data_IF_938947992671
#
_entry.id   IF_938947992671
#
_cell.length_a   1.000
_cell.length_b   1.000
_cell.length_c   1.000
_cell.angle_alpha   90.00
_cell.angle_beta   90.00
_cell.angle_gamma   90.00
#
_symmetry.space_group_name_H-M   'P 1'
#
loop_
_entity.id
_entity.type
_entity.pdbx_description
1 polymer ?
#
# COMPACT_ATOMS: atom_id res chain seq x y z
N UNK A 1 -13.12 -31.16 -18.24
CA UNK A 1 -13.46 -30.05 -17.68
C UNK A 1 -12.35 -29.10 -18.06
N UNK A 2 -12.53 -28.28 -18.46
CA UNK A 2 -11.07 -27.41 -19.14
C UNK A 2 -11.11 -26.81 -17.89
N UNK A 3 -9.76 -26.06 -17.15
CA UNK A 3 -9.49 -25.42 -16.18
C UNK A 3 -9.20 -24.45 -16.76
N UNK A 4 -9.97 -23.52 -16.33
CA UNK A 4 -9.97 -21.88 -17.06
C UNK A 4 -8.72 -21.31 -16.44
N UNK A 5 -7.77 -21.19 -17.48
CA UNK A 5 -6.51 -20.75 -17.60
C UNK A 5 -6.59 -19.44 -17.96
N UNK A 6 -7.42 -18.33 -17.51
CA UNK A 6 -7.71 -16.94 -17.10
C UNK A 6 -7.44 -17.24 -15.92
N UNK A 7 -6.76 -15.84 -15.68
CA UNK A 7 -6.96 -15.09 -14.25
C UNK A 7 -8.57 -14.21 -13.82
N UNK A 8 -8.58 -14.37 -13.33
CA UNK A 8 -10.16 -14.03 -12.70
C UNK A 8 -9.92 -12.49 -12.52
N UNK A 9 -10.99 -11.46 -12.31
CA UNK A 9 -10.68 -9.90 -12.13
C UNK A 9 -10.50 -9.66 -10.79
N UNK A 10 -10.98 -10.19 -9.84
CA UNK A 10 -10.08 -10.10 -8.91
C UNK A 10 -9.10 -10.68 -8.23
N UNK A 11 -7.95 -11.37 -9.05
CA UNK A 11 -7.27 -12.26 -9.16
C UNK A 11 -6.19 -10.87 -9.54
N UNK A 12 -6.50 -10.22 -10.70
CA UNK A 12 -6.29 -9.07 -11.52
C UNK A 12 -6.33 -7.70 -10.75
N UNK A 13 -7.13 -7.38 -10.09
CA UNK A 13 -6.87 -6.50 -8.78
C UNK A 13 -6.23 -6.78 -7.90
N UNK A 14 -5.93 -7.71 -7.36
CA UNK A 14 -4.99 -8.65 -6.46
C UNK A 14 -3.90 -7.88 -6.67
N UNK A 15 -3.06 -8.43 -8.13
CA UNK A 15 -1.75 -8.22 -8.82
C UNK A 15 -1.71 -6.52 -8.30
N UNK A 16 -3.03 -5.88 -9.12
CA UNK A 16 -2.70 -4.24 -9.35
C UNK A 16 -1.88 -3.76 -7.92
N UNK A 17 -3.28 -4.40 -7.00
CA UNK A 17 -2.96 -4.04 -5.35
C UNK A 17 -1.66 -4.16 -4.80
N UNK A 18 -0.97 -5.20 -5.22
CA UNK A 18 -0.02 -5.64 -4.53
C UNK A 18 1.09 -4.80 -5.36
N UNK A 19 0.93 -4.68 -6.69
CA UNK A 19 1.92 -3.87 -7.28
C UNK A 19 2.16 -2.01 -7.05
N UNK A 20 1.20 -1.86 -6.30
CA UNK A 20 1.00 -0.23 -6.07
C UNK A 20 1.38 -0.37 -4.51
N UNK A 21 0.65 -1.00 -3.65
CA UNK A 21 1.25 -0.51 -2.26
C UNK A 21 2.47 -1.34 -2.21
N UNK A 22 3.02 -2.27 -2.72
CA UNK A 22 4.72 -2.65 -2.56
C UNK A 22 5.41 -1.37 -2.77
N UNK A 23 4.82 -0.80 -3.68
CA UNK A 23 5.84 0.11 -3.93
C UNK A 23 5.85 1.40 -3.45
N UNK A 24 4.36 1.34 -2.70
CA UNK A 24 4.31 2.69 -1.85
C UNK A 24 5.04 2.29 -0.40
N UNK A 25 4.89 0.90 -0.14
CA UNK A 25 5.46 0.80 1.40
C UNK A 25 6.95 0.58 1.33
N UNK A 26 8.03 0.63 0.21
CA UNK A 26 8.88 0.75 -0.11
C UNK A 26 9.31 2.00 -0.07
N UNK A 27 8.75 2.42 -0.64
CA UNK A 27 8.65 4.76 -0.36
C UNK A 27 8.89 4.79 1.26
N UNK A 28 8.04 4.66 1.72
CA UNK A 28 8.07 4.57 3.31
C UNK A 28 9.16 4.05 4.16
N UNK A 29 9.83 2.81 3.91
CA UNK A 29 11.03 2.73 4.57
C UNK A 29 11.83 3.31 3.80
N UNK A 30 11.89 3.52 2.85
CA UNK A 30 12.89 4.56 2.10
C UNK A 30 12.85 5.66 3.04
N UNK A 31 11.67 6.68 2.84
CA UNK A 31 11.43 7.87 3.55
C UNK A 31 12.52 7.81 5.10
N UNK A 32 11.85 6.55 5.68
CA UNK A 32 12.58 6.12 7.16
C UNK A 32 14.39 6.51 7.87
N UNK A 33 14.47 5.47 6.34
CA UNK A 33 15.94 5.82 6.26
C UNK A 33 16.69 7.56 5.65
N UNK A 34 16.08 8.04 5.34
CA UNK A 34 16.45 9.57 4.74
C UNK A 34 16.40 10.43 6.10
N UNK A 35 15.36 10.21 6.62
CA UNK A 35 14.80 11.04 7.88
C UNK A 35 16.03 11.04 8.81
N UNK A 36 16.61 9.72 9.10
CA UNK A 36 17.65 9.26 10.03
C UNK A 36 19.08 9.22 9.51
N UNK A 37 19.08 9.38 8.20
CA UNK A 37 20.27 10.32 7.91
C UNK A 37 20.53 11.39 7.80
N UNK A 38 19.33 12.84 8.12
CA UNK A 38 18.84 13.71 8.31
C UNK A 38 18.40 14.74 7.31
N UNK A 39 18.02 14.04 6.01
CA UNK A 39 17.97 14.61 5.00
C UNK A 39 15.83 14.39 5.14
N UNK A 40 15.57 15.13 5.78
CA UNK A 40 14.12 15.32 6.49
C UNK A 40 12.99 15.63 5.68
N UNK A 41 13.22 16.70 4.71
CA UNK A 41 12.52 17.12 3.20
C UNK A 41 12.08 16.09 2.24
N UNK A 42 13.73 15.54 1.75
CA UNK A 42 13.10 14.17 1.18
C UNK A 42 12.62 13.11 1.78
N UNK A 43 12.85 13.02 2.96
CA UNK A 43 11.73 10.98 3.62
C UNK A 43 10.43 12.08 3.41
N UNK A 44 9.79 13.34 3.98
CA UNK A 44 8.62 14.14 3.49
C UNK A 44 7.97 13.85 2.14
N UNK A 45 9.01 13.90 1.06
CA UNK A 45 8.46 13.62 -0.38
C UNK A 45 8.53 12.37 -0.71
N UNK A 46 9.46 11.62 -0.35
CA UNK A 46 8.94 10.48 -0.50
C UNK A 46 7.63 9.71 0.42
N UNK A 47 7.32 10.29 1.22
CA UNK A 47 5.99 9.53 1.94
C UNK A 47 4.66 10.67 1.40
N UNK A 48 4.83 11.83 0.66
CA UNK A 48 4.13 12.44 -0.24
C UNK A 48 3.67 11.59 -0.91
N UNK A 49 4.65 11.63 -1.65
CA UNK A 49 4.68 10.11 -3.09
C UNK A 49 4.22 8.88 -2.99
N UNK A 50 4.69 8.10 -1.77
CA UNK A 50 4.59 7.07 -1.61
C UNK A 50 2.51 6.76 -1.22
N UNK A 51 2.16 7.87 -0.22
CA UNK A 51 0.51 7.89 0.03
C UNK A 51 -0.45 8.26 -1.42
N UNK A 52 0.30 8.94 -2.53
CA UNK A 52 -0.25 9.23 -4.05
C UNK A 52 -0.37 7.52 -4.44
N UNK A 53 1.02 7.11 -4.94
CA UNK A 53 0.68 5.60 -5.01
C UNK A 53 -0.34 4.81 -4.54
N UNK A 54 -0.09 4.51 -3.10
CA UNK A 54 -1.30 3.83 -2.24
C UNK A 54 -2.43 4.11 -2.09
N UNK A 55 -2.39 5.49 -2.84
CA UNK A 55 -4.11 5.65 -2.98
C UNK A 55 -5.03 4.86 -4.28
N UNK A 56 -3.57 4.40 -5.01
CA UNK A 56 -4.40 4.04 -6.50
C UNK A 56 -4.58 2.77 -6.37
N UNK A 57 -4.00 1.86 -5.18
CA UNK A 57 -3.95 0.81 -4.98
C UNK A 57 -5.23 0.42 -3.70
N UNK A 58 -5.46 1.19 -3.19
CA UNK A 58 -6.71 1.50 -2.11
C UNK A 58 -7.57 1.77 -2.91
N UNK A 59 -7.77 2.66 -3.99
CA UNK A 59 -8.76 2.57 -4.72
C UNK A 59 -9.39 1.63 -5.36
N UNK A 60 -8.69 0.67 -5.43
CA UNK A 60 -8.87 -0.83 -5.94
C UNK A 60 -9.34 -1.61 -4.73
N UNK A 61 -8.98 -1.53 -4.18
CA UNK A 61 -9.39 -2.72 -2.80
C UNK A 61 -11.10 -1.86 -2.56
N UNK A 62 -10.71 -0.77 -2.86
CA UNK A 62 -12.26 0.05 -2.25
C UNK A 62 -13.30 0.09 -3.21
N UNK A 63 -12.81 -0.11 -4.62
CA UNK A 63 -14.57 -0.87 -5.81
C UNK A 63 -14.72 -2.33 -5.81
N UNK A 64 -13.79 -3.32 -5.11
CA UNK A 64 -13.78 -4.50 -5.21
C UNK A 64 -14.81 -4.71 -3.87
N UNK A 65 -14.61 -3.65 -2.75
CA UNK A 65 -15.30 -4.11 -1.85
C UNK A 65 -17.01 -3.36 -2.07
N UNK A 66 -17.29 -2.14 -2.76
CA UNK A 66 -17.81 -1.22 -3.33
C UNK A 66 -18.79 -2.83 -4.51
N UNK A 67 -18.57 -3.12 -5.10
CA UNK A 67 -18.86 -4.20 -5.81
C UNK A 67 -19.29 -5.58 -4.82
N UNK A 68 -18.46 -6.24 -4.43
CA UNK A 68 -19.20 -6.58 -2.97
C UNK A 68 -20.20 -6.51 -2.75
N UNK A 69 -20.58 -5.39 -2.11
CA UNK A 69 -21.73 -5.35 -1.70
C UNK A 69 -23.04 -5.06 -2.52
N UNK A 70 -22.93 -4.71 -3.43
CA UNK A 70 -23.87 -4.27 -4.63
C UNK A 70 -24.35 -5.52 -4.85
N UNK A 71 -23.32 -6.69 -5.42
CA UNK A 71 -23.82 -7.78 -6.31
C UNK A 71 -24.58 -8.95 -4.89
N UNK A 72 -24.63 -8.59 -4.00
CA UNK A 72 -24.07 -9.16 -2.62
C UNK A 72 -23.90 -11.13 -3.08
N UNK A 73 -22.74 -10.90 -3.49
CA UNK A 73 -21.68 -12.07 -3.38
C UNK A 73 -20.40 -11.73 -3.11
N UNK A 74 -20.49 -12.89 -2.23
CA UNK A 74 -18.74 -12.85 -1.76
C UNK A 74 -18.03 -12.93 -2.71
N UNK A 75 -16.79 -11.88 -2.56
CA UNK A 75 -15.57 -11.93 -3.65
C UNK A 75 -14.84 -13.23 -3.75
N UNK A 76 -14.25 -13.96 -4.92
CA UNK A 76 -13.53 -15.38 -4.94
C UNK A 76 -12.61 -15.32 -4.36
N UNK A 77 -12.46 -15.98 -2.74
CA UNK A 77 -11.37 -16.01 -2.19
C UNK A 77 -9.92 -16.45 -2.74
N UNK A 78 -9.06 -15.65 -2.82
CA UNK A 78 -7.83 -16.34 -3.24
C UNK A 78 -6.79 -16.63 -2.57
N UNK A 79 -5.72 -17.21 -2.49
CA UNK A 79 -4.50 -16.50 -1.72
C UNK A 79 -3.65 -15.25 -1.93
N UNK A 80 -3.69 -15.21 -3.29
CA UNK A 80 -3.70 -14.09 -3.74
C UNK A 80 -4.00 -12.83 -3.27
N UNK A 81 -5.42 -12.71 -3.50
CA UNK A 81 -6.49 -12.12 -2.59
C UNK A 81 -5.75 -11.15 -1.02
N UNK A 82 -6.02 -12.49 -0.27
CA UNK A 82 -5.16 -12.33 1.25
C UNK A 82 -4.15 -11.53 1.13
N UNK A 83 -3.03 -11.82 0.13
CA UNK A 83 -1.92 -11.32 -0.23
C UNK A 83 -1.91 -9.93 -0.28
N UNK A 84 -2.66 -9.52 -0.79
CA UNK A 84 -3.06 -8.11 -1.57
C UNK A 84 -3.36 -7.45 -0.44
N UNK A 85 -4.78 -7.66 0.31
CA UNK A 85 -5.26 -6.95 1.67
C UNK A 85 -3.69 -7.03 2.46
N UNK A 86 -2.87 -8.08 2.70
CA UNK A 86 -1.83 -8.38 3.71
C UNK A 86 -1.09 -7.06 3.55
N UNK A 87 -0.74 -7.17 2.04
CA UNK A 87 0.48 -5.74 1.61
C UNK A 87 0.33 -4.43 1.63
N UNK A 88 -1.76 -4.12 1.14
CA UNK A 88 -2.10 -3.30 1.77
C UNK A 88 -2.63 -2.54 3.28
N UNK A 89 -2.75 -3.25 4.10
CA UNK A 89 -2.96 -3.25 5.22
C UNK A 89 -1.46 -2.78 5.83
N UNK A 90 -0.35 -3.45 5.79
CA UNK A 90 0.69 -3.17 6.02
C UNK A 90 1.77 -2.21 5.13
N UNK A 91 1.26 -1.52 4.45
CA UNK A 91 1.54 -0.12 3.50
C UNK A 91 1.34 1.16 4.20
N UNK A 92 -0.14 0.76 4.63
CA UNK A 92 -0.72 2.03 5.70
C UNK A 92 -0.05 2.18 6.73
N UNK A 93 0.13 0.95 7.63
CA UNK A 93 1.01 0.85 8.70
C UNK A 93 2.18 1.55 8.83
N UNK A 94 2.80 1.04 7.36
CA UNK A 94 4.77 1.82 7.70
C UNK A 94 4.55 2.91 7.18
N UNK A 95 3.60 3.97 6.81
CA UNK A 95 2.87 5.33 6.44
C UNK A 95 3.17 5.97 7.46
N UNK A 96 2.11 5.52 8.58
CA UNK A 96 1.70 6.18 9.95
C UNK A 96 3.02 6.10 10.79
N UNK A 97 4.01 5.00 10.85
CA UNK A 97 5.63 4.69 11.47
C UNK A 97 5.92 5.74 10.42
N UNK A 98 6.28 5.93 9.64
CA UNK A 98 7.27 6.60 8.55
C UNK A 98 6.98 8.00 9.41
N UNK A 99 5.71 8.72 9.26
CA UNK A 99 5.45 10.06 9.82
C UNK A 99 6.18 10.17 10.46
N UNK A 100 5.96 9.17 11.87
CA UNK A 100 6.11 9.26 13.49
C UNK A 100 7.74 9.61 13.41
N UNK A 101 8.65 8.57 12.66
CA UNK A 101 9.97 8.27 12.55
C UNK A 101 10.41 9.55 12.18
N UNK A 102 10.07 10.39 11.23
CA UNK A 102 10.27 11.73 10.46
C UNK A 102 10.01 12.79 11.35
N UNK A 103 9.15 12.72 12.05
CA UNK A 103 8.93 13.44 13.51
C UNK A 103 10.02 13.63 14.51
N UNK A 104 10.01 12.53 14.83
CA UNK A 104 11.07 12.03 15.95
C UNK A 104 12.73 12.83 15.18
N UNK A 105 13.07 12.38 13.97
CA UNK A 105 14.59 12.55 13.68
C UNK A 105 14.18 13.88 13.77
N UNK A 106 13.59 14.85 13.47
CA UNK A 106 13.28 16.16 13.01
C UNK A 106 13.90 16.84 14.24
N UNK A 107 12.88 16.48 15.15
CA UNK A 107 13.29 16.94 16.80
C UNK A 107 14.77 16.82 17.44
N UNK A 108 15.09 14.97 17.45
CA UNK A 108 16.69 14.85 17.29
C UNK A 108 17.80 15.55 16.88
N UNK A 109 17.18 16.24 15.80
CA UNK A 109 18.34 17.10 15.00
C UNK A 109 18.14 18.75 15.18
N UNK A 110 17.35 19.15 15.26
CA UNK A 110 17.25 20.41 15.69
C UNK A 110 17.57 20.73 17.44
N UNK A 111 18.84 20.39 17.07
CA UNK A 111 19.54 20.77 18.84
C UNK A 111 20.07 22.56 19.39
#
# INVERSE_FOLDING_TARGET
MALDDGMTATQEAAFEIIATVGTAKSMYIGAIQKAKAGDIEGARADVLAGTEIFNEGHGTHLNMLQQSAIDNSNVEFSLILLHAEDQLMQAESFRIIAEDFIDVYEKLLKK
#
